data_IF_685713855282
#
_entry.id   IF_685713855282
#
_cell.length_a   1.000
_cell.length_b   1.000
_cell.length_c   1.000
_cell.angle_alpha   90.00
_cell.angle_beta   90.00
_cell.angle_gamma   90.00
#
_symmetry.space_group_name_H-M   'P 1'
#
loop_
_entity.id
_entity.type
_entity.pdbx_description
1 polymer ?
#
# COMPACT_ATOMS: atom_id res chain seq x y z
N UNK A 1 -30.92 -28.40 -18.17
CA UNK A 1 -31.99 -26.88 -18.13
C UNK A 1 -31.50 -26.19 -17.01
N UNK A 2 -31.11 -26.79 -15.82
CA UNK A 2 -30.29 -25.97 -14.31
C UNK A 2 -29.16 -25.65 -14.63
N UNK A 3 -28.62 -26.10 -15.78
CA UNK A 3 -26.95 -25.78 -15.84
C UNK A 3 -27.34 -24.11 -16.76
N UNK A 4 -28.33 -23.80 -17.49
CA UNK A 4 -27.59 -21.92 -18.02
C UNK A 4 -28.43 -21.00 -17.07
N UNK A 5 -29.21 -21.53 -15.84
CA UNK A 5 -29.38 -20.50 -15.11
C UNK A 5 -27.77 -20.72 -13.95
N UNK A 6 -27.39 -21.33 -14.06
CA UNK A 6 -26.24 -21.71 -12.68
C UNK A 6 -25.60 -20.36 -13.22
N UNK A 7 -24.93 -20.78 -14.74
CA UNK A 7 -23.82 -20.20 -15.33
C UNK A 7 -24.02 -18.58 -15.81
N UNK A 8 -25.85 -18.61 -15.90
CA UNK A 8 -26.13 -16.91 -16.14
C UNK A 8 -25.48 -16.02 -14.71
N UNK A 9 -25.84 -16.66 -13.85
CA UNK A 9 -25.88 -16.52 -12.04
C UNK A 9 -24.40 -16.33 -11.81
N UNK A 10 -23.43 -17.12 -12.72
CA UNK A 10 -22.18 -17.08 -12.11
C UNK A 10 -21.36 -15.77 -13.01
N UNK A 11 -22.00 -15.88 -14.18
CA UNK A 11 -21.05 -14.81 -14.75
C UNK A 11 -21.63 -13.36 -14.38
N UNK A 12 -23.27 -13.07 -13.69
CA UNK A 12 -23.20 -12.21 -13.24
C UNK A 12 -22.71 -11.57 -12.08
N UNK A 13 -22.16 -12.58 -11.30
CA UNK A 13 -21.56 -12.46 -10.07
C UNK A 13 -20.12 -12.34 -10.07
N UNK A 14 -19.16 -12.58 -11.35
CA UNK A 14 -18.19 -12.34 -11.69
C UNK A 14 -18.31 -11.21 -12.20
N UNK A 15 -18.91 -10.70 -12.63
CA UNK A 15 -19.11 -9.11 -13.45
C UNK A 15 -19.12 -8.22 -12.20
N UNK A 16 -20.03 -8.14 -11.64
CA UNK A 16 -20.11 -7.45 -9.82
C UNK A 16 -18.62 -7.61 -9.36
N UNK A 17 -17.85 -8.43 -9.20
CA UNK A 17 -16.55 -8.63 -8.67
C UNK A 17 -15.40 -7.91 -9.28
N UNK A 18 -15.41 -8.19 -10.47
CA UNK A 18 -14.44 -7.52 -11.86
C UNK A 18 -15.08 -5.95 -11.48
N UNK A 19 -16.40 -5.29 -10.93
CA UNK A 19 -16.44 -4.00 -11.12
C UNK A 19 -16.15 -3.25 -9.90
N UNK A 20 -15.97 -4.07 -8.60
CA UNK A 20 -15.36 -3.87 -7.57
C UNK A 20 -14.05 -3.69 -7.66
N UNK A 21 -13.51 -4.57 -8.42
CA UNK A 21 -11.80 -4.31 -8.63
C UNK A 21 -11.97 -3.49 -9.41
N UNK A 22 -12.27 -2.67 -10.47
CA UNK A 22 -12.00 -1.90 -11.42
C UNK A 22 -12.21 -0.40 -10.51
N UNK A 23 -12.68 -0.55 -8.89
CA UNK A 23 -12.47 1.09 -8.49
C UNK A 23 -11.39 1.07 -7.32
N UNK A 24 -10.63 0.01 -7.12
CA UNK A 24 -9.37 -0.12 -5.97
C UNK A 24 -7.70 0.64 -6.84
N UNK A 25 -7.45 1.49 -6.25
CA UNK A 25 -6.13 2.29 -7.04
C UNK A 25 -5.32 1.00 -6.11
N UNK A 26 -4.12 0.42 -7.17
CA UNK A 26 -2.98 -0.29 -6.39
C UNK A 26 -2.27 0.95 -6.08
N UNK A 27 -1.53 -0.02 -5.13
CA UNK A 27 -0.53 0.81 -4.49
C UNK A 27 0.78 1.33 -5.47
N UNK A 28 0.85 0.77 -6.27
CA UNK A 28 2.05 0.96 -7.81
C UNK A 28 1.03 2.18 -8.48
N UNK A 29 0.04 1.95 -8.86
CA UNK A 29 -0.74 3.59 -9.47
C UNK A 29 -0.35 4.75 -8.70
N UNK A 30 -1.05 4.35 -7.01
CA UNK A 30 -1.02 5.55 -6.42
C UNK A 30 0.98 6.20 -6.20
N UNK A 31 1.60 5.26 -6.24
CA UNK A 31 2.81 5.53 -6.54
C UNK A 31 3.20 6.48 -7.94
N UNK A 32 2.61 5.75 -8.65
CA UNK A 32 2.91 6.15 -9.82
C UNK A 32 2.37 7.64 -10.02
N UNK A 33 1.26 7.94 -9.93
CA UNK A 33 0.33 9.39 -9.72
C UNK A 33 1.05 10.09 -8.52
N UNK A 34 1.64 9.70 -8.13
CA UNK A 34 2.59 10.69 -7.07
C UNK A 34 1.53 11.11 -5.89
N UNK A 35 0.31 10.45 -5.77
CA UNK A 35 -0.67 10.64 -4.44
C UNK A 35 0.34 10.02 -3.03
N UNK A 36 0.92 9.06 -3.09
CA UNK A 36 1.54 8.62 -1.89
C UNK A 36 2.95 8.49 -2.33
N UNK A 37 3.68 8.53 -1.19
CA UNK A 37 4.75 7.97 -1.26
C UNK A 37 5.59 7.39 0.46
N UNK A 38 7.31 6.75 -0.09
CA UNK A 38 7.43 5.59 1.20
C UNK A 38 7.72 7.55 1.86
N UNK A 39 8.18 7.16 3.59
CA UNK A 39 7.94 8.34 4.72
C UNK A 39 9.78 7.43 5.37
N UNK A 40 10.29 8.25 6.13
CA UNK A 40 11.49 7.85 7.08
C UNK A 40 11.01 6.71 7.85
N UNK A 41 9.97 6.85 8.20
CA UNK A 41 9.68 5.52 9.78
C UNK A 41 9.36 4.54 8.85
N UNK A 42 9.14 4.16 8.19
CA UNK A 42 8.75 2.26 7.52
C UNK A 42 7.43 2.77 6.91
N UNK A 43 6.30 3.55 7.24
CA UNK A 43 5.51 3.40 6.59
C UNK A 43 4.87 4.43 5.61
N UNK A 44 3.98 4.75 4.58
CA UNK A 44 3.13 5.30 3.35
C UNK A 44 2.87 6.64 4.13
N UNK A 45 3.25 7.41 3.07
CA UNK A 45 2.13 9.23 3.95
C UNK A 45 1.82 9.45 2.53
N UNK A 46 0.73 10.03 2.52
CA UNK A 46 -0.19 11.32 1.51
C UNK A 46 0.37 12.04 0.62
N UNK A 47 0.57 12.07 0.05
CA UNK A 47 1.20 13.83 -0.49
C UNK A 47 0.40 14.18 -1.23
N UNK A 48 -0.53 13.83 -1.86
CA UNK A 48 -1.70 14.45 -2.25
C UNK A 48 -2.97 14.23 -1.51
N UNK A 49 -3.79 15.23 -1.09
CA UNK A 49 -5.15 14.93 -0.44
C UNK A 49 -6.29 13.58 -1.75
N UNK A 50 -6.37 12.83 -1.28
CA UNK A 50 -7.42 12.28 -2.33
C UNK A 50 -7.56 10.84 -1.31
N UNK A 51 -8.94 11.01 -1.37
CA UNK A 51 -10.04 10.00 -0.42
C UNK A 51 -9.55 8.05 -0.94
N UNK A 52 -9.44 7.84 -2.01
CA UNK A 52 -9.17 6.66 -2.21
C UNK A 52 -7.01 6.57 -1.87
N UNK A 53 -6.73 6.98 -2.39
CA UNK A 53 -5.21 7.11 -1.47
C UNK A 53 -5.20 7.22 0.07
N UNK A 54 -5.69 7.72 0.84
CA UNK A 54 -5.81 7.98 2.06
C UNK A 54 -6.54 6.59 2.66
N UNK A 55 -7.44 5.94 2.02
CA UNK A 55 -7.66 4.50 2.46
C UNK A 55 -6.89 3.50 2.37
N UNK A 56 -6.14 3.84 0.91
CA UNK A 56 -5.34 2.64 0.61
C UNK A 56 -3.72 3.05 1.33
N UNK A 57 -3.61 4.36 1.69
CA UNK A 57 -2.26 3.95 2.95
C UNK A 57 -2.58 3.68 4.10
N UNK A 58 -3.64 3.90 4.87
CA UNK A 58 -4.47 3.74 6.03
C UNK A 58 -4.14 2.02 6.27
N UNK A 59 -4.71 1.45 4.95
CA UNK A 59 -4.48 -0.48 4.63
C UNK A 59 -3.58 -0.71 4.74
N UNK A 60 -2.39 -0.08 3.77
CA UNK A 60 -1.12 -0.91 4.14
C UNK A 60 -0.21 -0.36 5.23
N UNK A 61 -0.27 0.65 5.82
CA UNK A 61 0.14 0.74 6.86
C UNK A 61 -0.21 0.15 8.12
N UNK A 62 -1.56 -0.60 8.29
CA UNK A 62 -1.90 -1.18 8.97
C UNK A 62 -1.50 -2.90 9.02
N UNK A 63 -1.19 -2.92 7.54
CA UNK A 63 -0.92 -4.55 7.50
C UNK A 63 0.75 -4.22 7.73
N UNK A 64 1.94 -3.19 7.08
CA UNK A 64 3.05 -3.01 7.61
C UNK A 64 3.08 -2.99 9.33
N UNK A 65 2.64 -2.71 10.16
CA UNK A 65 2.52 -2.57 11.32
C UNK A 65 2.45 -3.96 11.83
N UNK A 66 1.72 -4.76 12.01
CA UNK A 66 1.41 -6.40 11.80
C UNK A 66 2.64 -6.54 11.96
N UNK A 67 3.33 -7.02 10.49
CA UNK A 67 4.10 -7.57 10.20
C UNK A 67 5.33 -7.03 10.84
N UNK A 68 5.39 -6.24 11.26
CA UNK A 68 6.69 -5.16 12.22
C UNK A 68 6.64 -5.64 13.26
N UNK A 69 5.45 -5.78 13.81
CA UNK A 69 5.37 -6.37 15.14
C UNK A 69 5.52 -8.07 15.21
N UNK A 70 5.51 -8.65 14.26
CA UNK A 70 5.66 -9.99 14.01
C UNK A 70 7.19 -9.77 14.10
N UNK A 71 7.73 -9.43 13.18
CA UNK A 71 9.50 -9.32 12.81
C UNK A 71 10.57 -9.37 14.43
N UNK A 72 9.59 -7.96 15.25
CA UNK A 72 10.36 -7.49 16.31
C UNK A 72 10.23 -8.34 17.73
N UNK A 73 8.82 -9.57 17.74
CA UNK A 73 8.84 -10.53 18.61
C UNK A 73 9.78 -11.81 17.99
N UNK A 74 9.44 -12.13 17.04
CA UNK A 74 10.41 -13.47 16.58
C UNK A 74 12.04 -13.01 15.98
N UNK A 75 12.12 -12.11 16.12
CA UNK A 75 13.50 -11.87 16.41
C UNK A 75 14.26 -10.95 17.59
N UNK A 76 13.10 -10.81 18.64
CA UNK A 76 13.41 -10.15 19.82
C UNK A 76 14.40 -9.20 19.55
N UNK A 77 13.49 -8.25 18.65
CA UNK A 77 14.56 -6.79 18.61
C UNK A 77 13.04 -5.63 18.76
N UNK A 78 13.61 -4.29 18.85
CA UNK A 78 12.69 -3.59 18.95
C UNK A 78 12.18 -2.96 18.01
N UNK A 79 10.46 -2.54 17.73
CA UNK A 79 9.39 -1.80 17.19
C UNK A 79 10.58 -0.65 16.46
N UNK A 80 11.36 0.04 16.72
CA UNK A 80 12.32 0.89 16.65
C UNK A 80 13.08 0.45 15.43
N UNK A 81 14.07 -0.68 16.03
CA UNK A 81 14.98 -1.20 14.63
C UNK A 81 14.42 -1.20 13.63
N UNK A 82 13.10 -2.37 14.03
CA UNK A 82 12.30 -3.01 12.79
C UNK A 82 11.92 -1.77 11.70
N UNK A 83 11.35 -1.00 12.45
CA UNK A 83 10.81 0.19 11.42
C UNK A 83 12.27 1.14 10.81
N UNK A 84 12.81 1.37 11.55
CA UNK A 84 14.19 1.34 10.50
C UNK A 84 14.88 0.75 9.60
N UNK A 85 14.35 -0.32 9.65
CA UNK A 85 15.19 -1.19 8.71
C UNK A 85 14.11 -0.97 7.46
N UNK A 86 13.08 -1.09 7.53
CA UNK A 86 11.91 -1.27 6.72
C UNK A 86 11.83 0.21 6.43
N UNK A 87 12.22 1.22 6.83
CA UNK A 87 12.29 2.37 6.01
C UNK A 87 13.16 2.78 5.21
N UNK A 88 14.62 1.98 5.68
CA UNK A 88 15.97 1.99 5.04
C UNK A 88 15.42 1.33 3.35
N UNK A 89 15.42 0.25 3.44
CA UNK A 89 14.77 -1.05 2.20
C UNK A 89 13.70 -0.24 1.72
N UNK A 90 12.39 0.21 2.54
CA UNK A 90 11.42 1.06 1.63
C UNK A 90 11.99 1.78 0.44
N UNK A 91 12.74 2.98 0.93
CA UNK A 91 13.46 3.93 0.45
C UNK A 91 14.19 3.78 -1.00
N UNK A 92 15.15 2.75 -0.13
CA UNK A 92 16.36 2.12 -1.27
C UNK A 92 15.57 1.52 -2.67
N UNK A 93 14.52 0.89 -2.55
CA UNK A 93 13.61 -0.12 -3.83
C UNK A 93 12.54 1.14 -4.24
N UNK A 94 12.84 1.82 -3.50
CA UNK A 94 11.19 2.88 -4.31
C UNK A 94 12.05 3.43 -5.75
N UNK A 95 11.32 3.53 -6.87
CA UNK A 95 11.51 3.49 -8.20
C UNK A 95 11.86 4.94 -8.50
N UNK A 96 12.93 5.62 -9.11
CA UNK A 96 13.13 6.80 -9.66
C UNK A 96 11.64 7.45 -9.75
N UNK A 97 11.78 8.61 -9.71
CA UNK A 97 10.47 9.77 -9.91
C UNK A 97 9.22 9.48 -9.00
N UNK A 98 9.50 8.69 -8.14
CA UNK A 98 8.37 8.12 -7.36
C UNK A 98 8.79 9.09 -6.08
N UNK A 99 7.72 9.53 -5.07
CA UNK A 99 7.85 10.24 -4.24
C UNK A 99 8.53 9.56 -2.71
N UNK A 100 9.46 10.55 -2.40
CA UNK A 100 10.37 9.54 -0.89
C UNK A 100 10.18 10.86 0.07
N UNK A 101 9.82 10.72 1.59
CA UNK A 101 10.62 11.88 2.06
C UNK A 101 11.49 12.15 2.82
N UNK A 102 12.13 13.13 2.77
CA UNK A 102 13.41 13.11 3.07
C UNK A 102 14.00 13.82 4.40
N UNK A 103 15.12 14.02 4.72
CA UNK A 103 15.13 13.95 6.50
C UNK A 103 14.38 14.75 6.86
N UNK A 104 14.36 16.25 6.69
CA UNK A 104 13.71 17.48 6.72
C UNK A 104 12.21 16.71 7.12
N UNK A 105 11.76 16.11 6.78
CA UNK A 105 10.15 15.30 6.66
C UNK A 105 9.69 16.15 5.23
N UNK A 106 10.02 16.47 3.95
CA UNK A 106 9.77 17.27 2.95
C UNK A 106 9.86 16.02 1.80
N UNK A 107 8.68 15.87 0.81
CA UNK A 107 8.39 15.10 -0.30
C UNK A 107 9.40 15.58 -1.61
N UNK A 108 10.31 14.74 -2.04
CA UNK A 108 11.25 14.81 -2.81
C UNK A 108 10.28 13.34 -4.33
N UNK A 109 11.18 13.83 -4.98
CA UNK A 109 11.34 12.86 -5.89
C UNK A 109 12.65 12.06 -6.37
N UNK A 110 12.66 10.73 -5.71
CA UNK A 110 13.86 9.85 -5.74
C UNK A 110 14.91 10.08 -7.34
#
# INVERSE_FOLDING_TARGET
MTNNIVKKLMCALLAVTLTFSAWAISLDDAKQQGLIGEMQNGYLGLVVENAEARSLVASVNEKRKNIYLNLARKNNITMAQVTALAAEKALNKTQPGYFIQNAAGQWIKK
#
